data_IF_391598718573
#
_entry.id   IF_391598718573
#
_cell.length_a   1.000
_cell.length_b   1.000
_cell.length_c   1.000
_cell.angle_alpha   90.00
_cell.angle_beta   90.00
_cell.angle_gamma   90.00
#
_symmetry.space_group_name_H-M   'P 1'
#
loop_
_entity.id
_entity.type
_entity.pdbx_description
1 polymer ?
#
# COMPACT_ATOMS: atom_id res chain seq x y z
N UNK A 1 -19.17 -6.67 -8.49
CA UNK A 1 -17.67 -6.29 -7.80
C UNK A 1 -17.06 -7.84 -8.12
N UNK A 2 -15.79 -7.85 -8.25
CA UNK A 2 -14.87 -8.50 -8.24
C UNK A 2 -14.75 -9.45 -7.19
N UNK A 3 -14.51 -10.47 -6.63
CA UNK A 3 -13.94 -11.40 -5.78
C UNK A 3 -13.18 -10.67 -4.95
N UNK A 4 -12.09 -10.54 -5.92
CA UNK A 4 -10.89 -9.79 -5.20
C UNK A 4 -11.16 -8.35 -4.27
N UNK A 5 -12.39 -7.98 -4.93
CA UNK A 5 -12.36 -6.31 -3.49
C UNK A 5 -13.68 -6.47 -3.22
N UNK A 6 -14.44 -7.60 -2.87
CA UNK A 6 -15.21 -8.13 -1.69
C UNK A 6 -14.66 -8.47 -0.22
N UNK A 7 -12.99 -8.56 0.03
CA UNK A 7 -12.61 -8.60 0.82
C UNK A 7 -11.70 -7.50 1.43
N UNK A 8 -10.98 -6.10 0.45
CA UNK A 8 -11.05 -5.05 0.33
C UNK A 8 -11.90 -4.44 0.88
N UNK A 9 -13.17 -4.29 0.18
CA UNK A 9 -14.37 -3.81 0.91
C UNK A 9 -14.52 -4.39 2.57
N UNK A 10 -15.04 -5.41 2.40
CA UNK A 10 -15.33 -5.66 3.92
C UNK A 10 -13.85 -5.24 5.11
N UNK A 11 -12.74 -5.24 4.60
CA UNK A 11 -11.62 -4.95 5.49
C UNK A 11 -11.87 -2.90 5.67
N UNK A 12 -12.22 -2.38 4.68
CA UNK A 12 -12.56 -0.60 4.63
C UNK A 12 -13.83 -0.78 5.53
N UNK A 13 -14.83 -1.08 4.95
CA UNK A 13 -16.25 -0.97 5.84
C UNK A 13 -16.79 -1.69 6.63
N UNK A 14 -16.49 -2.61 7.20
CA UNK A 14 -16.42 -3.29 8.14
C UNK A 14 -15.69 -3.57 9.07
N UNK A 15 -14.20 -3.94 9.13
CA UNK A 15 -13.37 -4.33 9.80
C UNK A 15 -12.71 -2.90 10.76
N UNK A 16 -12.64 -1.75 9.67
CA UNK A 16 -11.91 -0.70 9.83
C UNK A 16 -13.10 -0.03 11.15
N UNK A 17 -14.39 0.31 11.04
CA UNK A 17 -15.08 0.73 11.58
C UNK A 17 -15.45 0.05 13.18
N UNK A 18 -15.18 -1.66 13.11
CA UNK A 18 -15.22 -2.24 13.94
C UNK A 18 -14.35 -2.11 14.99
N UNK A 19 -13.26 -2.40 14.62
CA UNK A 19 -11.97 -1.60 15.35
C UNK A 19 -12.22 -0.30 16.08
N UNK A 20 -12.43 0.57 15.50
CA UNK A 20 -12.08 2.03 16.32
C UNK A 20 -13.54 1.71 16.97
N UNK A 21 -14.84 0.98 16.88
CA UNK A 21 -15.51 1.44 17.42
C UNK A 21 -15.73 0.35 19.15
N UNK A 22 -14.61 -0.34 19.16
CA UNK A 22 -14.62 -1.75 20.17
C UNK A 22 -13.37 -1.09 20.46
N UNK A 23 -12.44 -0.67 20.59
CA UNK A 23 -10.85 -0.73 20.61
C UNK A 23 -10.38 0.98 20.99
N UNK A 24 -9.55 0.91 21.59
CA UNK A 24 -9.02 2.50 21.92
C UNK A 24 -8.16 2.78 20.13
N UNK A 25 -8.92 2.87 19.01
CA UNK A 25 -8.49 3.89 17.92
C UNK A 25 -8.46 4.79 17.68
N UNK A 26 -7.72 5.43 16.99
CA UNK A 26 -7.93 7.10 16.75
C UNK A 26 -8.91 6.75 15.37
N UNK A 27 -10.29 7.46 14.97
CA UNK A 27 -10.80 6.73 13.67
C UNK A 27 -10.90 7.81 12.89
N UNK A 28 -9.36 8.40 12.77
CA UNK A 28 -8.96 9.54 11.41
C UNK A 28 -8.14 8.99 10.43
N UNK A 29 -8.05 8.99 9.20
CA UNK A 29 -7.38 8.96 8.01
C UNK A 29 -6.13 9.67 8.51
N UNK A 30 -5.83 10.33 9.51
CA UNK A 30 -3.90 10.96 9.56
C UNK A 30 -3.62 9.64 10.55
N UNK A 31 -4.57 8.58 10.97
CA UNK A 31 -4.10 7.15 12.41
C UNK A 31 -4.21 6.12 11.93
N UNK A 32 -4.56 6.06 10.24
CA UNK A 32 -4.23 4.99 9.44
C UNK A 32 -3.61 4.52 8.82
N UNK A 33 -2.37 3.96 8.75
CA UNK A 33 -1.87 3.03 8.02
C UNK A 33 -2.65 1.51 7.37
N UNK A 34 -1.71 1.22 6.07
CA UNK A 34 -2.10 0.21 5.78
C UNK A 34 -0.99 -0.66 5.03
N UNK A 35 -0.61 -1.61 5.49
CA UNK A 35 0.31 -2.58 5.00
C UNK A 35 0.38 -3.92 4.87
N UNK A 36 0.66 -4.58 3.23
CA UNK A 36 0.71 -6.15 3.02
C UNK A 36 1.61 -6.43 2.27
N UNK A 37 1.84 -7.93 2.50
CA UNK A 37 2.79 -8.62 2.12
C UNK A 37 2.34 -9.06 0.88
N UNK A 38 3.53 -9.29 -0.41
CA UNK A 38 2.76 -10.14 -1.80
C UNK A 38 1.43 -9.93 -1.78
N UNK A 39 0.30 -11.07 -1.84
CA UNK A 39 -1.42 -10.44 -2.17
C UNK A 39 -1.76 -9.71 -0.96
N UNK A 40 -1.29 -9.70 -0.11
CA UNK A 40 -1.51 -8.22 0.83
C UNK A 40 -1.23 -7.14 0.69
N UNK A 41 0.18 -7.29 0.08
CA UNK A 41 0.72 -5.82 -0.98
C UNK A 41 -1.01 -5.71 -2.27
N UNK A 42 -1.17 -6.27 -2.49
CA UNK A 42 -2.19 -6.34 -3.77
C UNK A 42 -3.36 -5.62 -2.80
N UNK A 43 -4.02 -6.05 -1.87
CA UNK A 43 -4.63 -5.39 -1.26
C UNK A 43 -5.23 -4.49 -0.94
N UNK A 44 -3.52 -3.56 -0.65
CA UNK A 44 -3.02 -2.57 0.27
C UNK A 44 -3.07 -1.61 -1.21
N UNK A 45 -2.64 -2.12 -2.18
CA UNK A 45 -2.41 -1.00 -3.47
C UNK A 45 -4.10 -1.20 -3.70
N UNK A 46 -5.23 -1.78 -3.91
CA UNK A 46 -6.60 -2.00 -4.36
C UNK A 46 -7.11 -1.45 -3.01
N UNK A 47 -7.26 -1.49 -1.91
CA UNK A 47 -7.59 -0.58 -1.12
C UNK A 47 -7.52 0.78 -0.98
N UNK A 48 -6.58 1.06 -1.29
CA UNK A 48 -5.93 3.00 -1.61
C UNK A 48 -6.75 3.34 -2.74
N UNK A 49 -6.74 2.59 -4.01
CA UNK A 49 -6.98 2.83 -5.39
C UNK A 49 -8.85 2.91 -4.84
N UNK A 50 -9.26 1.92 -4.75
CA UNK A 50 -11.12 1.78 -4.33
C UNK A 50 -11.08 3.10 -3.36
N UNK A 51 -10.32 3.23 -2.17
CA UNK A 51 -10.67 4.01 -1.19
C UNK A 51 -9.51 4.88 -0.57
N UNK A 52 -9.55 5.77 -1.51
CA UNK A 52 -8.49 6.61 -1.44
C UNK A 52 -8.64 7.67 0.28
N UNK A 53 -9.67 7.82 0.93
CA UNK A 53 -9.84 8.92 1.84
C UNK A 53 -9.51 8.21 3.15
N UNK A 54 -9.28 6.79 3.21
CA UNK A 54 -8.87 6.19 4.45
C UNK A 54 -7.57 6.02 5.07
N UNK A 55 -6.60 6.28 4.56
CA UNK A 55 -5.21 5.70 4.92
C UNK A 55 -4.26 6.34 4.27
N UNK A 56 -3.48 7.32 5.32
CA UNK A 56 -2.58 8.46 5.13
C UNK A 56 -0.85 7.37 4.67
N UNK A 57 -0.89 6.50 5.24
CA UNK A 57 0.45 6.17 5.42
C UNK A 57 0.16 4.70 4.55
N UNK A 58 0.59 4.42 3.09
CA UNK A 58 0.46 3.25 2.07
C UNK A 58 1.69 2.30 2.15
N UNK A 59 1.88 1.33 2.44
CA UNK A 59 3.31 0.25 2.74
C UNK A 59 2.90 -0.93 1.64
N UNK A 60 2.97 -0.80 0.43
CA UNK A 60 2.75 -2.06 -0.29
C UNK A 60 4.17 -3.16 -0.37
N UNK A 61 4.37 -4.72 0.34
CA UNK A 61 5.73 -4.79 -0.07
C UNK A 61 5.88 -6.18 -0.49
N UNK A 62 6.31 -6.45 -1.30
CA UNK A 62 6.99 -7.52 -2.03
C UNK A 62 5.49 -7.78 -3.21
N UNK A 63 5.28 -6.85 -3.53
CA UNK A 63 4.02 -7.04 -4.42
C UNK A 63 4.11 -5.36 -5.83
N UNK A 64 3.95 -5.95 -6.70
CA UNK A 64 3.71 -5.24 -7.59
C UNK A 64 2.63 -4.70 -8.11
N UNK A 65 2.21 -3.81 -9.46
CA UNK A 65 1.69 -3.14 -10.10
C UNK A 65 1.55 -4.06 -11.47
N UNK A 66 0.43 -3.91 -12.28
CA UNK A 66 0.44 -3.95 -13.82
C UNK A 66 -0.10 -2.58 -14.16
N UNK A 67 0.67 -2.13 -15.53
CA UNK A 67 0.17 -1.22 -16.15
C UNK A 67 -1.02 -1.04 -16.65
N UNK A 68 -1.89 -0.13 -16.52
CA UNK A 68 -2.80 -0.09 -17.21
C UNK A 68 -3.85 1.51 -17.68
N UNK A 69 -4.53 1.42 -18.53
CA UNK A 69 -5.08 2.57 -19.30
C UNK A 69 -5.59 3.77 -17.75
N UNK A 70 -6.23 2.84 -17.14
CA UNK A 70 -6.91 3.25 -15.75
C UNK A 70 -5.90 3.84 -14.43
N UNK A 71 -5.22 3.19 -14.46
CA UNK A 71 -3.75 3.36 -13.44
C UNK A 71 -3.77 4.74 -13.43
N UNK A 72 -3.36 5.67 -14.13
CA UNK A 72 -2.91 7.07 -13.98
C UNK A 72 -4.19 7.64 -13.24
N UNK A 73 -5.33 7.57 -13.79
CA UNK A 73 -6.63 7.94 -12.94
C UNK A 73 -6.56 7.82 -11.62
N UNK A 74 -6.91 6.26 -11.50
CA UNK A 74 -6.38 5.73 -9.76
C UNK A 74 -5.62 6.63 -9.42
N UNK A 75 -4.42 6.13 -9.52
CA UNK A 75 -3.42 6.96 -9.39
C UNK A 75 -3.48 8.72 -8.53
N UNK A 76 -3.78 9.57 -9.59
CA UNK A 76 -4.31 10.58 -9.31
C UNK A 76 -5.66 10.87 -8.30
N UNK A 77 -6.18 9.55 -8.24
CA UNK A 77 -7.55 9.62 -6.88
C UNK A 77 -6.84 9.82 -5.68
N UNK A 78 -5.93 8.69 -5.20
CA UNK A 78 -4.68 8.74 -4.18
C UNK A 78 -3.95 10.34 -3.64
N UNK A 79 -3.33 10.89 -5.22
CA UNK A 79 -3.14 11.85 -5.27
C UNK A 79 -3.80 13.03 -4.44
N UNK A 80 -4.99 13.35 -4.95
CA UNK A 80 -6.11 14.02 -4.34
C UNK A 80 -6.76 14.07 -3.25
N UNK A 81 -6.89 12.77 -2.91
CA UNK A 81 -7.03 12.66 -1.60
C UNK A 81 -5.84 13.33 -0.96
N UNK A 82 -5.38 12.83 -0.88
CA UNK A 82 -3.61 12.71 -0.23
C UNK A 82 -2.96 11.76 0.59
N UNK A 83 -1.96 11.83 1.34
CA UNK A 83 -1.58 10.71 1.82
C UNK A 83 0.02 11.75 2.37
N UNK A 84 0.64 11.15 3.63
CA UNK A 84 1.60 11.25 4.33
C UNK A 84 2.96 10.17 3.76
N UNK A 85 2.52 8.86 3.90
CA UNK A 85 3.59 8.19 3.25
C UNK A 85 2.96 6.86 2.50
N UNK A 86 4.12 7.08 1.21
CA UNK A 86 3.62 5.46 0.26
C UNK A 86 5.28 5.40 -0.17
N UNK A 87 5.21 4.20 0.46
CA UNK A 87 6.80 3.44 1.23
C UNK A 87 6.39 1.83 0.28
N UNK A 88 7.30 1.65 -0.52
CA UNK A 88 7.08 0.02 -1.05
C UNK A 88 8.39 -0.84 -0.63
N UNK A 89 8.69 -1.89 -0.36
CA UNK A 89 9.78 -2.72 0.23
C UNK A 89 9.78 -4.04 -0.89
N UNK A 90 10.63 -4.14 -1.85
CA UNK A 90 10.93 -5.24 -2.69
C UNK A 90 12.01 -5.71 -2.65
N UNK A 91 12.38 -7.32 -2.73
CA UNK A 91 13.63 -7.53 -2.99
C UNK A 91 14.26 -7.22 -4.71
N UNK A 92 15.30 -7.62 -5.06
CA UNK A 92 15.26 -7.06 -6.39
C UNK A 92 15.62 -8.56 -6.78
N UNK A 93 15.53 -9.50 -6.23
CA UNK A 93 15.49 -11.14 -6.84
C UNK A 93 13.73 -11.72 -6.57
N UNK A 94 12.91 -10.24 -6.13
CA UNK A 94 11.80 -11.12 -6.03
C UNK A 94 11.09 -11.28 -7.28
N UNK A 95 9.87 -12.08 -7.28
CA UNK A 95 9.37 -12.36 -8.69
C UNK A 95 8.44 -11.14 -8.86
N UNK A 96 8.57 -10.80 -7.64
CA UNK A 96 7.34 -9.36 -7.44
C UNK A 96 8.36 -8.04 -8.49
N UNK A 97 9.75 -8.28 -8.35
CA UNK A 97 9.93 -6.94 -8.51
C UNK A 97 10.10 -6.15 -9.90
N UNK A 98 9.38 -6.69 -10.88
CA UNK A 98 9.26 -5.93 -12.69
C UNK A 98 7.85 -5.33 -12.06
N UNK A 99 6.94 -5.87 -11.27
CA UNK A 99 5.43 -5.20 -11.26
C UNK A 99 5.92 -3.67 -9.89
N UNK A 100 6.83 -3.99 -9.06
CA UNK A 100 7.52 -2.86 -8.26
C UNK A 100 8.00 -1.63 -9.11
N UNK A 101 8.72 -2.14 -9.93
CA UNK A 101 9.21 -0.85 -11.18
C UNK A 101 7.93 -0.07 -12.14
N UNK A 102 7.43 -1.36 -12.37
CA UNK A 102 5.99 -0.28 -12.89
C UNK A 102 5.15 0.39 -11.88
N UNK A 103 5.09 0.16 -10.78
CA UNK A 103 4.67 1.09 -9.45
C UNK A 103 5.77 2.14 -9.89
N UNK A 104 6.95 2.15 -9.08
CA UNK A 104 7.75 2.89 -9.31
C UNK A 104 7.97 4.17 -9.94
N UNK A 105 7.66 3.37 -11.68
CA UNK A 105 7.02 4.86 -13.12
C UNK A 105 6.20 4.98 -12.77
N UNK A 106 5.06 4.63 -12.39
CA UNK A 106 4.04 4.97 -12.24
C UNK A 106 3.61 5.75 -11.18
N UNK A 107 3.71 6.14 -9.93
CA UNK A 107 3.90 6.88 -9.38
C UNK A 107 4.64 8.55 -9.66
N UNK A 108 6.16 8.14 -10.13
CA UNK A 108 6.83 9.20 -10.76
C UNK A 108 5.98 9.60 -11.84
N UNK A 109 5.56 9.45 -12.97
CA UNK A 109 4.81 10.23 -13.89
C UNK A 109 3.61 10.86 -13.58
N UNK A 110 3.48 9.86 -12.69
CA UNK A 110 2.04 11.05 -11.97
C UNK A 110 2.24 12.30 -10.79
N UNK A 111 3.63 12.55 -10.67
CA UNK A 111 4.19 13.05 -9.73
C UNK A 111 4.00 13.15 -8.04
N UNK A 112 3.44 11.82 -7.49
CA UNK A 112 3.83 11.41 -6.49
C UNK A 112 4.66 10.58 -5.25
N UNK A 113 5.04 11.63 -4.44
CA UNK A 113 6.18 11.33 -3.34
C UNK A 113 6.03 9.58 -3.07
N UNK A 114 7.19 8.87 -3.42
CA UNK A 114 7.23 7.89 -2.47
C UNK A 114 8.85 7.21 -2.24
N UNK A 115 9.15 6.40 -1.44
CA UNK A 115 9.83 5.68 -1.38
C UNK A 115 9.90 3.94 -2.03
N UNK A 116 10.58 3.79 -3.05
CA UNK A 116 11.39 2.30 -3.01
C UNK A 116 12.35 2.20 -2.55
N UNK A 117 12.11 0.87 -1.26
CA UNK A 117 13.68 0.14 -0.51
C UNK A 117 13.12 -0.96 -1.27
N UNK A 118 14.67 -1.06 -2.18
CA UNK A 118 14.83 -2.02 -2.96
C UNK A 118 15.89 -3.03 -1.92
N UNK A 119 15.46 -3.89 -1.78
CA UNK A 119 16.89 -4.88 -0.46
C UNK A 119 17.29 -6.34 -1.53
N UNK A 120 18.14 -6.82 -1.22
CA UNK A 120 18.73 -7.78 -1.83
C UNK A 120 17.93 -8.95 -1.75
N UNK A 121 18.22 -9.84 -2.39
CA UNK A 121 17.68 -11.22 -2.14
C UNK A 121 15.85 -10.94 -2.78
N UNK A 122 15.71 -12.13 -2.74
CA UNK A 122 14.09 -12.65 -2.98
C UNK A 122 12.56 -12.67 -1.93
N UNK A 123 12.11 -13.34 -2.36
CA UNK A 123 10.61 -13.03 -1.69
C UNK A 123 10.84 -14.71 0.24
N UNK A 124 11.39 -13.86 0.52
CA UNK A 124 12.08 -14.62 2.15
C UNK A 124 11.59 -13.36 3.29
N UNK A 125 11.35 -14.55 4.26
CA UNK A 125 11.16 -13.47 5.81
C UNK A 125 12.29 -12.90 6.16
N UNK A 126 13.56 -13.17 5.58
CA UNK A 126 14.34 -12.10 6.37
C UNK A 126 13.53 -10.36 6.18
N UNK A 127 13.62 -10.34 4.55
CA UNK A 127 13.23 -9.37 3.86
C UNK A 127 12.00 -8.71 4.56
N UNK A 128 10.90 -9.73 4.71
CA UNK A 128 9.42 -9.04 5.41
C UNK A 128 10.33 -8.25 6.50
N UNK A 129 11.14 -8.99 7.76
CA UNK A 129 11.35 -8.16 8.89
C UNK A 129 12.07 -7.11 8.48
N UNK A 130 13.19 -6.83 7.58
CA UNK A 130 13.27 -5.70 7.51
C UNK A 130 12.38 -4.62 6.83
N UNK A 131 11.57 -5.06 6.17
CA UNK A 131 10.15 -3.75 5.80
C UNK A 131 9.86 -3.40 6.41
N UNK A 132 9.25 -3.85 7.69
CA UNK A 132 8.69 -3.96 8.77
C UNK A 132 9.54 -3.17 9.73
N UNK A 133 10.61 -3.35 10.06
CA UNK A 133 11.43 -2.15 11.09
C UNK A 133 11.73 -1.29 10.34
N UNK A 134 11.70 -1.31 8.92
CA UNK A 134 12.23 0.15 8.16
C UNK A 134 11.12 0.66 8.42
N UNK A 135 9.64 0.73 7.79
CA UNK A 135 8.62 1.09 7.41
C UNK A 135 7.95 1.78 8.71
N UNK A 136 7.73 0.73 9.68
CA UNK A 136 7.06 0.91 10.81
C UNK A 136 7.27 2.44 12.01
N UNK A 137 9.08 2.82 11.40
CA UNK A 137 9.40 3.86 12.18
C UNK A 137 9.22 5.22 11.46
N UNK A 138 8.63 5.13 10.15
CA UNK A 138 8.23 6.27 9.40
C UNK A 138 6.65 6.68 10.19
N UNK A 139 5.90 5.72 10.35
CA UNK A 139 4.57 5.88 10.87
C UNK A 139 4.38 7.01 11.81
N UNK A 140 2.73 7.76 11.09
CA UNK A 140 2.91 8.49 12.84
C UNK A 140 3.43 10.06 13.00
N UNK A 141 4.14 10.16 12.16
CA UNK A 141 5.22 11.16 12.47
C UNK A 141 4.89 12.35 11.86
#
# INVERSE_FOLDING_TARGET
MSEPDAYVKSLVTEIVPFIEKNYRAIPKKSSRAIAGLSMGGGHTTRATILYPDVFDYICPLSCGIQDSPQLDEQLQGIKKAGYKLYWVGCGTDDFAWPGTEVLDKALERNGMEHTIYASDGGHVWFNRRLYLNTFARLLFK
#
